data_IF_479875195687
#
_entry.id   IF_479875195687
#
_cell.length_a   1.000
_cell.length_b   1.000
_cell.length_c   1.000
_cell.angle_alpha   90.00
_cell.angle_beta   90.00
_cell.angle_gamma   90.00
#
_symmetry.space_group_name_H-M   'P 1'
#
loop_
_entity.id
_entity.type
_entity.pdbx_description
1 polymer ?
#
# COMPACT_ATOMS: atom_id res chain seq x y z
N UNK A 1 -14.77 18.67 -22.62
CA UNK A 1 -13.67 18.06 -22.68
C UNK A 1 -13.51 17.25 -21.28
N UNK A 2 -14.26 16.46 -21.12
CA UNK A 2 -14.54 15.23 -20.27
C UNK A 2 -13.40 14.73 -19.91
N UNK A 3 -12.41 15.16 -18.93
CA UNK A 3 -11.26 14.35 -18.46
C UNK A 3 -11.61 13.04 -17.82
N UNK A 4 -11.56 11.86 -18.80
CA UNK A 4 -11.63 10.18 -18.56
C UNK A 4 -11.09 10.49 -16.75
N UNK A 5 -11.98 10.42 -15.97
CA UNK A 5 -11.62 9.82 -14.77
C UNK A 5 -11.35 8.19 -14.77
N UNK A 6 -10.07 7.73 -15.33
CA UNK A 6 -9.39 6.64 -15.06
C UNK A 6 -9.82 6.12 -13.33
N UNK A 7 -10.71 5.36 -13.27
CA UNK A 7 -11.00 4.69 -12.04
C UNK A 7 -9.78 3.89 -11.35
N UNK A 8 -8.68 4.87 -10.66
CA UNK A 8 -7.43 3.99 -10.36
C UNK A 8 -7.79 3.09 -9.47
N UNK A 9 -8.96 2.70 -8.89
CA UNK A 9 -9.35 1.38 -8.21
C UNK A 9 -8.95 0.53 -8.51
N UNK A 10 -8.18 -0.88 -8.05
CA UNK A 10 -8.06 -1.99 -8.42
C UNK A 10 -9.27 -3.04 -8.46
N UNK A 11 -9.76 -3.84 -9.13
CA UNK A 11 -11.11 -4.48 -9.58
C UNK A 11 -10.65 -5.82 -8.89
N UNK A 12 -9.82 -6.05 -8.54
CA UNK A 12 -9.43 -6.71 -7.65
C UNK A 12 -8.46 -6.93 -6.84
N UNK A 13 -8.13 -8.00 -5.12
CA UNK A 13 -7.00 -7.52 -4.70
C UNK A 13 -5.52 -7.93 -5.14
N UNK A 14 -5.49 -9.23 -6.25
CA UNK A 14 -4.50 -9.32 -6.81
C UNK A 14 -4.29 -8.18 -8.23
N UNK A 15 -4.94 -7.26 -8.94
CA UNK A 15 -4.88 -6.34 -9.47
C UNK A 15 -4.13 -5.24 -8.67
N UNK A 16 -4.51 -4.96 -7.36
CA UNK A 16 -4.23 -4.11 -6.66
C UNK A 16 -3.02 -4.24 -6.20
N UNK A 17 -2.29 -5.89 -5.70
CA UNK A 17 -0.81 -6.33 -5.94
C UNK A 17 -0.17 -5.91 -6.40
N UNK A 18 -0.78 -6.42 -7.99
CA UNK A 18 0.74 -6.17 -9.16
C UNK A 18 0.85 -4.35 -9.16
N UNK A 19 -0.48 -3.85 -9.22
CA UNK A 19 -0.36 -2.64 -9.26
C UNK A 19 0.72 -1.39 -8.36
N UNK A 20 0.76 -2.36 -7.37
CA UNK A 20 1.50 -2.17 -5.87
C UNK A 20 2.98 -2.70 -6.68
N UNK A 21 3.33 -3.87 -6.69
CA UNK A 21 4.96 -4.20 -6.97
C UNK A 21 5.01 -3.43 -8.06
N UNK A 22 4.72 -3.07 -9.42
CA UNK A 22 5.44 -2.53 -10.21
C UNK A 22 5.27 -1.07 -9.74
N UNK A 23 4.71 -0.63 -8.86
CA UNK A 23 5.04 0.74 -8.19
C UNK A 23 6.17 0.49 -7.31
N UNK A 24 6.56 -0.61 -6.53
CA UNK A 24 7.73 -0.96 -6.03
C UNK A 24 8.95 -0.75 -6.63
N UNK A 25 8.81 -1.40 -8.09
CA UNK A 25 9.69 -1.67 -8.95
C UNK A 25 9.92 -0.22 -9.73
N UNK A 26 9.18 0.78 -9.96
CA UNK A 26 9.20 2.10 -9.80
C UNK A 26 9.71 3.16 -8.62
N UNK A 27 9.57 2.81 -7.82
CA UNK A 27 9.85 3.07 -6.52
C UNK A 27 11.42 3.34 -6.09
N UNK A 28 12.04 1.74 -6.72
CA UNK A 28 12.94 1.45 -6.19
C UNK A 28 14.04 1.68 -6.85
N UNK A 29 13.68 2.30 -8.14
CA UNK A 29 14.55 3.02 -9.09
C UNK A 29 14.70 4.64 -8.71
N UNK A 30 13.28 4.97 -8.44
CA UNK A 30 13.23 6.51 -8.07
C UNK A 30 13.66 6.71 -6.69
N UNK A 31 14.05 6.10 -5.42
CA UNK A 31 14.45 6.28 -4.60
C UNK A 31 16.52 6.41 -4.55
N UNK A 32 16.54 5.95 -5.38
CA UNK A 32 17.72 6.85 -5.54
C UNK A 32 17.64 8.28 -5.89
N UNK A 33 17.02 8.66 -6.00
CA UNK A 33 16.64 10.16 -6.50
C UNK A 33 15.91 11.06 -5.13
N UNK A 34 16.81 11.70 -4.53
CA UNK A 34 15.95 12.77 -3.47
C UNK A 34 14.28 13.49 -3.73
N UNK A 35 14.16 13.45 -4.85
CA UNK A 35 12.99 14.68 -5.63
C UNK A 35 11.86 14.04 -4.93
N UNK A 36 10.58 14.80 -4.82
CA UNK A 36 9.54 14.99 -4.77
C UNK A 36 8.34 13.75 -5.28
N UNK A 37 7.58 13.56 -4.84
CA UNK A 37 7.12 12.15 -6.02
C UNK A 37 6.23 13.20 -6.97
N UNK A 38 6.04 12.66 -7.77
CA UNK A 38 4.93 13.14 -9.17
C UNK A 38 3.51 13.04 -8.59
N UNK A 39 2.73 14.18 -9.52
CA UNK A 39 1.49 14.20 -8.20
C UNK A 39 0.83 12.90 -9.07
N UNK A 40 1.00 12.41 -10.16
CA UNK A 40 0.02 11.41 -10.11
C UNK A 40 0.72 10.20 -10.18
N UNK A 41 1.99 9.90 -9.66
CA UNK A 41 2.64 8.63 -8.67
C UNK A 41 1.98 8.91 -7.17
N UNK A 42 1.99 9.82 -6.43
CA UNK A 42 1.44 10.44 -5.32
C UNK A 42 -0.25 10.26 -5.08
N UNK A 43 -0.87 10.42 -6.33
CA UNK A 43 -2.43 9.83 -5.90
C UNK A 43 -2.74 8.64 -6.11
N UNK A 44 -1.85 7.84 -7.19
CA UNK A 44 -2.25 6.33 -7.45
C UNK A 44 -1.67 5.48 -6.00
N UNK A 45 -0.85 6.07 -5.18
CA UNK A 45 0.19 5.93 -3.93
C UNK A 45 -0.88 5.80 -2.87
N UNK A 46 -2.02 7.09 -2.76
CA UNK A 46 -2.80 7.19 -1.72
C UNK A 46 -3.99 6.96 -2.23
N UNK A 47 -4.74 6.30 -3.09
CA UNK A 47 -5.85 5.26 -3.54
C UNK A 47 -4.93 4.19 -3.29
N UNK A 48 -4.06 3.75 -3.86
CA UNK A 48 -3.56 2.02 -3.56
C UNK A 48 -3.49 1.89 -1.62
N UNK A 49 -3.33 2.70 -0.96
CA UNK A 49 -3.14 2.75 0.44
C UNK A 49 -4.41 2.73 1.10
N UNK A 50 -5.19 3.42 0.52
CA UNK A 50 -6.73 3.49 1.07
C UNK A 50 -7.87 2.23 0.41
N UNK A 51 -7.37 1.14 -0.17
CA UNK A 51 -8.03 0.12 -0.75
C UNK A 51 -7.13 -0.80 -0.56
N UNK A 52 -5.82 -1.08 -0.32
CA UNK A 52 -4.83 -2.70 0.70
C UNK A 52 -4.61 -1.25 2.09
N UNK A 53 -5.53 -1.58 2.95
CA UNK A 53 -5.38 -1.57 4.25
C UNK A 53 -4.78 -2.91 5.13
N UNK A 54 -3.46 -2.69 5.44
CA UNK A 54 -2.54 -3.80 5.75
C UNK A 54 -3.61 -4.67 6.64
N UNK A 55 -3.84 -3.73 7.68
CA UNK A 55 -4.49 -4.15 9.09
C UNK A 55 -5.67 -5.16 8.68
N UNK A 56 -6.80 -4.38 7.45
CA UNK A 56 -7.95 -5.10 6.90
C UNK A 56 -7.71 -6.42 6.46
N UNK A 57 -5.97 -6.34 5.49
CA UNK A 57 -6.12 -7.82 5.06
C UNK A 57 -5.68 -8.66 6.25
N UNK A 58 -4.72 -8.16 7.47
CA UNK A 58 -4.24 -9.00 9.09
C UNK A 58 -5.80 -9.53 9.34
N UNK A 59 -6.93 -8.06 9.70
CA UNK A 59 -7.46 -8.94 10.20
C UNK A 59 -8.71 -10.23 9.51
N UNK A 60 -8.93 -10.22 8.26
CA UNK A 60 -9.54 -11.29 7.37
C UNK A 60 -8.39 -12.68 7.36
N UNK A 61 -7.04 -12.28 7.08
CA UNK A 61 -6.25 -13.51 7.33
C UNK A 61 -6.72 -14.16 8.92
N UNK A 62 -6.56 -13.55 9.82
CA UNK A 62 -7.15 -14.20 11.25
C UNK A 62 -7.94 -14.66 11.14
N UNK A 63 -8.96 -14.05 10.89
CA UNK A 63 -10.66 -14.34 10.26
C UNK A 63 -10.42 -15.96 9.78
N UNK A 64 -9.68 -15.84 8.65
CA UNK A 64 -9.50 -17.30 7.96
C UNK A 64 -8.65 -18.02 8.83
N UNK A 65 -7.87 -18.12 9.40
CA UNK A 65 -7.09 -19.06 10.44
C UNK A 65 -8.01 -19.41 11.88
N UNK A 66 -8.43 -18.51 12.07
CA UNK A 66 -10.01 -19.03 12.92
C UNK A 66 -11.03 -20.12 12.44
N UNK A 67 -11.76 -19.87 11.55
CA UNK A 67 -12.05 -20.51 10.64
C UNK A 67 -11.65 -22.16 10.19
N UNK A 68 -10.24 -22.32 9.66
CA UNK A 68 -9.76 -23.25 9.58
C UNK A 68 -9.63 -24.28 10.66
N UNK A 69 -8.97 -23.32 12.00
CA UNK A 69 -8.81 -23.88 13.17
C UNK A 69 -10.38 -24.54 13.82
N UNK A 70 -11.26 -24.06 13.55
CA UNK A 70 -12.77 -24.68 13.74
C UNK A 70 -13.03 -25.68 12.81
N UNK A 71 -12.93 -25.97 11.37
CA UNK A 71 -12.38 -26.57 10.36
C UNK A 71 -11.89 -28.36 10.93
N UNK A 72 -10.81 -27.90 11.57
CA UNK A 72 -9.79 -28.98 11.87
C UNK A 72 -10.62 -29.39 13.26
N UNK A 73 -11.30 -28.92 14.09
CA UNK A 73 -11.03 -29.14 15.64
C UNK A 73 -12.92 -30.59 15.36
N UNK A 74 -13.60 -29.88 14.16
CA UNK A 74 -14.58 -30.09 13.93
C UNK A 74 -14.86 -31.59 12.90
N UNK A 75 -13.48 -32.03 12.04
CA UNK A 75 -13.12 -33.07 11.76
C UNK A 75 -14.06 -32.82 9.92
N UNK A 76 -14.22 -31.98 9.52
CA UNK A 76 -15.22 -31.08 8.36
C UNK A 76 -14.02 -31.28 7.53
N UNK A 77 -12.68 -30.99 7.40
CA UNK A 77 -11.43 -31.04 6.90
C UNK A 77 -10.38 -32.38 6.80
N UNK A 78 -9.70 -32.70 5.99
CA UNK A 78 -8.50 -34.29 5.85
C UNK A 78 -7.41 -33.14 5.98
N UNK A 79 -6.05 -33.85 6.69
CA UNK A 79 -4.94 -33.40 7.28
C UNK A 79 -4.53 -32.68 5.67
N UNK A 80 -4.86 -33.10 4.40
CA UNK A 80 -4.17 -32.58 3.33
C UNK A 80 -5.05 -30.91 2.66
N UNK A 81 -6.33 -31.41 3.07
CA UNK A 81 -6.93 -29.86 2.89
C UNK A 81 -6.38 -28.34 3.48
N UNK A 82 -5.58 -29.27 5.07
CA UNK A 82 -5.69 -28.43 5.90
C UNK A 82 -4.04 -27.76 5.54
N UNK A 83 -3.26 -28.54 4.87
CA UNK A 83 -2.05 -28.31 4.23
C UNK A 83 -2.02 -27.31 3.21
N UNK A 84 -3.23 -27.66 2.38
CA UNK A 84 -3.02 -26.90 1.34
C UNK A 84 -3.66 -25.34 1.48
N UNK A 85 -4.90 -25.22 2.54
CA UNK A 85 -5.49 -23.90 2.67
C UNK A 85 -4.11 -23.29 3.56
N UNK A 86 -3.21 -23.86 4.87
CA UNK A 86 -2.05 -23.36 5.49
C UNK A 86 -1.33 -23.03 4.58
N UNK A 87 -1.18 -23.51 3.36
CA UNK A 87 0.10 -22.79 2.65
C UNK A 87 -0.57 -21.23 1.88
N UNK A 88 -1.92 -21.13 1.31
CA UNK A 88 -2.35 -20.58 0.80
C UNK A 88 -2.57 -18.93 1.73
N UNK A 89 -2.95 -19.29 2.76
CA UNK A 89 -2.75 -18.27 4.32
C UNK A 89 -1.60 -17.99 4.14
N UNK A 90 -0.53 -18.87 4.20
CA UNK A 90 0.70 -18.44 4.63
C UNK A 90 1.39 -17.39 3.28
N UNK A 91 1.11 -17.56 2.06
CA UNK A 91 1.43 -16.71 0.52
C UNK A 91 0.64 -15.51 0.83
N UNK A 92 -0.97 -15.32 1.55
CA UNK A 92 -1.71 -14.48 1.95
C UNK A 92 -0.66 -13.18 3.16
N UNK A 93 -0.24 -14.27 4.28
CA UNK A 93 0.68 -13.21 5.05
C UNK A 93 1.56 -12.69 4.07
N UNK A 94 2.51 -13.16 3.51
CA UNK A 94 3.37 -12.57 2.79
C UNK A 94 2.70 -11.54 2.13
N UNK A 95 2.13 -11.13 1.54
CA UNK A 95 1.21 -10.31 0.73
C UNK A 95 0.98 -9.58 1.82
N UNK A 96 0.28 -9.76 2.73
CA UNK A 96 0.38 -8.58 4.31
C UNK A 96 1.39 -7.52 4.30
N UNK A 97 2.45 -8.59 4.79
CA UNK A 97 3.48 -7.80 5.00
C UNK A 97 4.49 -7.08 4.06
N UNK A 98 4.46 -7.44 2.72
CA UNK A 98 4.81 -6.65 1.57
C UNK A 98 3.72 -4.81 1.22
N UNK A 99 2.24 -5.14 1.67
CA UNK A 99 1.57 -4.07 1.50
C UNK A 99 1.70 -3.48 3.51
N UNK A 100 1.82 -3.91 4.30
CA UNK A 100 2.52 -3.22 5.46
C UNK A 100 3.75 -2.62 5.24
N UNK A 101 4.92 -3.36 5.04
CA UNK A 101 6.04 -2.13 4.65
C UNK A 101 6.24 -1.25 4.09
N UNK A 102 5.51 -1.08 2.75
CA UNK A 102 5.38 -0.42 1.76
C UNK A 102 4.48 0.69 2.59
N UNK A 103 3.16 0.14 2.89
CA UNK A 103 2.51 1.59 3.23
C UNK A 103 2.87 2.36 4.07
N UNK A 104 4.23 1.82 5.14
CA UNK A 104 4.95 2.27 6.33
C UNK A 104 5.94 3.44 5.44
N UNK A 105 6.81 3.13 4.31
CA UNK A 105 7.46 3.61 3.94
C UNK A 105 6.98 4.88 2.87
N UNK A 106 5.55 4.67 2.36
CA UNK A 106 4.99 5.54 1.39
C UNK A 106 4.56 6.65 2.78
N UNK A 107 3.98 6.33 3.88
CA UNK A 107 3.82 7.12 4.94
C UNK A 107 4.90 8.53 5.40
N UNK A 108 5.91 7.48 5.12
CA UNK A 108 7.51 8.29 5.73
C UNK A 108 7.86 9.26 4.47
N UNK A 109 7.31 8.74 3.12
CA UNK A 109 8.04 9.78 2.32
C UNK A 109 6.74 10.61 2.20
N UNK A 110 5.37 10.93 1.79
CA UNK A 110 4.58 11.72 2.06
C UNK A 110 4.66 12.82 3.07
N UNK A 111 4.64 11.96 4.57
CA UNK A 111 5.71 13.12 5.21
C UNK A 111 6.51 14.15 5.18
N UNK A 112 7.90 13.48 4.18
CA UNK A 112 9.07 14.04 4.47
C UNK A 112 8.77 15.43 2.60
N UNK A 113 8.19 14.77 2.22
CA UNK A 113 7.54 15.02 1.00
C UNK A 113 6.69 16.96 1.62
N UNK A 114 5.88 16.68 2.35
CA UNK A 114 5.23 17.50 3.13
C UNK A 114 6.27 18.69 4.13
N UNK A 115 6.83 18.21 4.47
CA UNK A 115 8.30 18.92 4.87
C UNK A 115 9.30 20.24 4.22
N UNK A 116 9.48 19.09 2.93
CA UNK A 116 10.38 20.12 1.93
C UNK A 116 9.34 21.18 0.71
N UNK A 117 8.54 20.68 0.70
CA UNK A 117 7.44 21.67 0.17
C UNK A 117 7.27 23.01 1.87
N UNK A 118 6.58 22.73 2.57
CA UNK A 118 6.58 23.55 4.12
C UNK A 118 7.64 24.36 4.02
N UNK A 119 8.72 23.49 3.99
CA UNK A 119 10.20 24.37 4.20
C UNK A 119 10.54 24.95 2.78
N UNK A 120 9.94 24.91 1.68
CA UNK A 120 10.38 25.79 -0.10
C UNK A 120 9.29 27.49 0.27
N UNK A 121 7.90 27.20 1.09
CA UNK A 121 6.65 27.66 1.13
C UNK A 121 7.13 28.66 2.04
N UNK A 122 7.63 28.37 3.10
CA UNK A 122 8.21 29.20 4.27
C UNK A 122 9.51 30.22 3.87
N UNK A 123 10.63 29.34 2.72
CA UNK A 123 11.51 30.13 2.19
C UNK A 123 10.90 31.37 1.00
N UNK A 124 10.15 30.98 0.69
CA UNK A 124 9.34 32.01 -0.70
C UNK A 124 8.82 33.24 -0.08
N UNK A 125 8.16 32.85 1.17
CA UNK A 125 7.34 34.33 2.10
C UNK A 125 8.50 35.21 2.75
N UNK A 126 9.40 34.40 3.59
CA UNK A 126 11.04 35.36 3.65
C UNK A 126 11.66 36.24 2.89
N UNK A 127 11.78 35.61 1.26
CA UNK A 127 11.97 36.44 0.52
C UNK A 127 11.10 37.86 0.01
N UNK A 128 10.03 37.58 -0.06
CA UNK A 128 9.47 38.30 -0.92
C UNK A 128 8.80 39.95 0.86
N UNK A 129 9.68 39.42 2.04
CA UNK A 129 9.47 40.12 2.48
C UNK A 129 10.32 41.34 2.97
N UNK A 130 11.58 41.21 2.31
CA UNK A 130 12.76 41.75 2.22
C UNK A 130 12.29 43.02 1.10
N UNK A 131 12.10 43.61 0.12
CA UNK A 131 11.67 43.30 -0.68
C UNK A 131 11.01 45.21 -1.05
N UNK A 132 10.43 45.22 0.27
CA UNK A 132 9.30 46.48 0.34
C UNK A 132 9.94 47.68 1.14
#
# INVERSE_FOLDING_TARGET
MSEEREDLRPRSVSQALMQYRDLREYLDCYFSVREPLPADVRRRMEVLATWMSAETMAQNLAASLRALWCAVQSGEMSDSDVCDVLWLLAEQAEAVADVAFATEELHGRLHHDDLILAKRKRSASRSGKTAA
#
